data_IF_352107499732
#
_entry.id   IF_352107499732
#
_cell.length_a   1.000
_cell.length_b   1.000
_cell.length_c   1.000
_cell.angle_alpha   90.00
_cell.angle_beta   90.00
_cell.angle_gamma   90.00
#
_symmetry.space_group_name_H-M   'P 1'
#
loop_
_entity.id
_entity.type
_entity.pdbx_description
1 polymer ?
#
# COMPACT_ATOMS: atom_id res chain seq x y z
N UNK A 1 -14.44 26.76 23.36
CA UNK A 1 -15.75 27.04 22.16
C UNK A 1 -14.81 25.80 21.27
N UNK A 2 -15.35 24.96 20.76
CA UNK A 2 -14.83 24.28 19.36
C UNK A 2 -14.91 24.93 18.11
N UNK A 3 -14.05 25.37 17.48
CA UNK A 3 -14.08 25.40 16.32
C UNK A 3 -13.53 24.65 15.48
N UNK A 4 -14.13 24.61 14.11
CA UNK A 4 -13.78 23.87 12.71
C UNK A 4 -12.83 24.43 12.29
N UNK A 5 -11.27 24.68 11.94
CA UNK A 5 -10.70 24.74 11.03
C UNK A 5 -10.55 24.73 9.34
N UNK A 6 -10.86 23.32 9.83
CA UNK A 6 -10.70 22.46 8.35
C UNK A 6 -11.52 21.07 8.44
N UNK A 7 -11.95 20.02 7.34
CA UNK A 7 -12.49 19.17 7.75
C UNK A 7 -11.49 17.69 8.62
N UNK A 8 -10.21 18.30 8.82
CA UNK A 8 -9.22 17.34 9.54
C UNK A 8 -8.71 17.58 11.40
N UNK A 9 -8.75 19.02 11.52
CA UNK A 9 -8.73 19.68 12.38
C UNK A 9 -9.32 20.48 12.87
N UNK A 10 -9.40 19.96 14.49
CA UNK A 10 -10.21 20.74 15.10
C UNK A 10 -9.57 21.68 16.40
N UNK A 11 -10.02 23.05 16.46
CA UNK A 11 -9.22 24.19 17.33
C UNK A 11 -9.99 23.58 19.12
N UNK A 12 -9.85 24.07 19.63
CA UNK A 12 -10.02 23.95 21.29
C UNK A 12 -9.40 25.36 21.50
N UNK A 13 -9.75 26.00 21.20
CA UNK A 13 -9.51 27.72 21.38
C UNK A 13 -8.74 28.35 22.52
N UNK A 14 -9.90 27.82 23.72
CA UNK A 14 -9.65 27.97 25.08
C UNK A 14 -8.23 27.19 25.86
N UNK A 15 -7.55 26.34 25.05
CA UNK A 15 -6.18 25.70 25.07
C UNK A 15 -5.27 26.16 24.31
N UNK A 16 -5.31 26.93 23.61
CA UNK A 16 -4.36 27.75 22.90
C UNK A 16 -3.72 28.65 23.38
N UNK A 17 -1.80 28.06 23.79
CA UNK A 17 -0.98 28.64 23.80
C UNK A 17 -0.60 29.96 23.55
N UNK A 18 -0.88 30.45 22.23
CA UNK A 18 -0.11 31.32 21.40
C UNK A 18 0.76 31.44 20.86
N UNK A 19 1.56 29.95 20.49
CA UNK A 19 2.93 29.74 20.36
C UNK A 19 3.43 30.29 19.21
N UNK A 20 2.47 30.28 18.34
CA UNK A 20 2.73 30.28 16.73
C UNK A 20 3.22 28.97 15.73
N UNK A 21 3.33 28.15 16.59
CA UNK A 21 3.99 26.37 15.95
C UNK A 21 2.84 26.77 14.45
N UNK A 22 2.06 26.40 14.34
CA UNK A 22 0.85 26.03 13.56
C UNK A 22 1.16 26.88 12.27
N UNK A 23 0.68 28.70 12.51
CA UNK A 23 1.15 29.84 11.99
C UNK A 23 2.03 29.57 10.83
N UNK A 24 2.97 29.05 11.69
CA UNK A 24 4.83 29.10 11.11
C UNK A 24 4.45 27.55 10.61
N UNK A 25 4.32 26.90 10.72
CA UNK A 25 4.22 25.41 9.66
C UNK A 25 3.44 25.77 8.60
N UNK A 26 2.34 26.19 8.45
CA UNK A 26 1.68 26.39 7.35
C UNK A 26 2.07 27.44 6.39
N UNK A 27 2.93 28.46 6.94
CA UNK A 27 3.75 29.45 6.04
C UNK A 27 5.08 28.73 5.54
N UNK A 28 5.45 28.14 5.84
CA UNK A 28 7.06 27.74 6.12
C UNK A 28 7.26 26.50 5.22
N UNK A 29 6.32 25.77 6.09
CA UNK A 29 6.63 23.94 5.15
C UNK A 29 5.62 23.23 4.44
N UNK A 30 3.97 23.96 4.97
CA UNK A 30 3.09 23.70 4.17
C UNK A 30 2.60 24.35 3.01
N UNK A 31 3.18 25.64 2.73
CA UNK A 31 3.37 26.72 2.27
C UNK A 31 1.62 26.99 1.86
N UNK A 32 1.02 26.99 2.73
CA UNK A 32 -0.48 27.31 2.22
C UNK A 32 -0.71 28.17 3.89
N UNK A 33 -0.33 29.44 3.80
CA UNK A 33 -0.72 30.56 4.92
C UNK A 33 -2.36 30.49 5.07
N UNK A 34 -2.58 29.84 6.01
CA UNK A 34 -3.98 29.92 6.53
C UNK A 34 -4.21 30.24 7.72
N UNK A 35 -3.76 30.36 8.68
CA UNK A 35 -3.72 30.31 9.88
C UNK A 35 -2.92 31.57 10.33
N UNK A 36 -3.60 32.29 11.73
CA UNK A 36 -3.40 33.76 11.80
C UNK A 36 -4.21 34.00 13.33
N UNK A 37 -3.09 35.21 13.88
CA UNK A 37 -3.71 35.49 14.77
C UNK A 37 -4.69 36.81 14.77
N UNK A 38 -6.08 36.93 15.30
CA UNK A 38 -6.72 38.06 15.37
C UNK A 38 -6.57 39.12 16.91
N UNK A 39 -7.37 39.81 16.59
CA UNK A 39 -7.49 40.77 17.71
C UNK A 39 -6.40 40.74 18.42
N UNK A 40 -6.47 41.45 19.78
CA UNK A 40 -5.06 42.29 20.43
C UNK A 40 -5.23 41.31 22.63
N UNK A 41 -4.32 41.83 22.87
CA UNK A 41 -3.80 41.23 24.65
C UNK A 41 -4.66 40.07 24.55
N UNK A 42 -5.32 39.84 26.20
CA UNK A 42 -6.37 38.66 26.60
C UNK A 42 -7.16 38.31 25.05
N UNK A 43 -7.66 39.06 24.74
CA UNK A 43 -8.70 38.23 23.30
C UNK A 43 -8.21 37.78 22.49
N UNK A 44 -7.13 37.81 22.14
CA UNK A 44 -5.99 37.26 20.96
C UNK A 44 -6.32 35.67 21.00
N UNK A 45 -6.70 35.32 19.62
CA UNK A 45 -7.34 34.53 19.59
C UNK A 45 -7.09 33.30 17.89
N UNK A 46 -6.67 32.28 18.01
CA UNK A 46 -6.31 31.66 16.71
C UNK A 46 -7.42 31.64 15.59
N UNK A 47 -6.91 32.11 14.85
CA UNK A 47 -8.34 31.25 13.42
C UNK A 47 -7.59 31.56 12.18
N UNK A 48 -8.31 30.29 11.00
CA UNK A 48 -7.90 30.36 10.00
C UNK A 48 -8.43 31.86 9.27
N UNK A 49 -7.58 32.16 7.76
CA UNK A 49 -8.25 33.55 7.36
C UNK A 49 -9.87 33.19 6.63
N UNK A 50 -10.61 34.56 7.05
CA UNK A 50 -12.03 34.82 6.64
C UNK A 50 -12.48 33.44 5.10
N UNK A 51 -11.79 33.58 4.06
CA UNK A 51 -11.81 32.84 2.86
C UNK A 51 -11.66 31.53 3.01
N UNK A 52 -10.41 30.97 3.69
CA UNK A 52 -9.52 29.70 3.61
C UNK A 52 -9.89 29.06 4.67
N UNK A 53 -9.77 27.52 4.12
CA UNK A 53 -9.80 26.34 5.82
C UNK A 53 -8.48 25.73 5.54
N UNK A 54 -8.14 24.92 6.68
CA UNK A 54 -6.95 24.83 6.99
C UNK A 54 -6.97 22.98 6.33
N UNK A 55 -7.12 23.00 4.78
CA UNK A 55 -7.68 21.68 4.37
C UNK A 55 -6.60 21.68 3.36
N UNK A 56 -5.02 21.89 3.06
CA UNK A 56 -3.75 21.48 2.58
C UNK A 56 -3.63 19.65 3.02
N UNK A 57 -2.67 19.13 2.41
CA UNK A 57 -2.45 17.60 2.63
C UNK A 57 -1.42 17.52 3.81
N UNK A 58 -1.20 18.49 4.38
CA UNK A 58 -0.30 18.46 5.71
C UNK A 58 -1.01 19.10 7.15
N UNK A 59 -2.05 19.45 6.74
CA UNK A 59 -3.06 19.74 7.99
C UNK A 59 -2.39 19.05 9.38
N UNK A 60 -2.68 17.60 9.24
CA UNK A 60 -2.64 17.02 10.64
C UNK A 60 -1.09 17.12 11.27
N UNK A 61 -0.23 17.64 10.43
CA UNK A 61 0.81 18.04 11.46
C UNK A 61 1.09 18.98 12.10
N UNK A 62 -0.22 20.29 12.09
CA UNK A 62 -0.35 20.71 13.31
C UNK A 62 -0.75 20.72 14.00
N UNK A 63 -1.43 19.08 14.39
CA UNK A 63 -1.76 18.36 15.75
C UNK A 63 -0.86 17.72 15.80
N UNK A 64 0.48 17.42 15.45
CA UNK A 64 1.06 16.81 15.93
C UNK A 64 2.40 17.89 16.90
N UNK A 65 2.66 19.43 15.87
CA UNK A 65 3.39 20.35 16.47
C UNK A 65 2.71 20.76 17.55
N UNK A 66 1.52 21.05 17.87
CA UNK A 66 0.56 21.84 18.92
C UNK A 66 0.88 21.35 20.16
N UNK A 67 2.08 21.95 21.00
CA UNK A 67 2.04 21.32 22.37
C UNK A 67 1.12 21.13 23.39
N UNK A 68 -0.11 21.50 23.11
CA UNK A 68 -1.12 21.54 23.86
C UNK A 68 -2.37 20.54 23.08
N UNK A 69 -3.38 20.24 23.58
CA UNK A 69 -4.87 19.94 22.87
C UNK A 69 -5.47 20.70 22.87
N UNK A 70 -4.87 21.98 21.88
CA UNK A 70 -5.71 23.26 21.02
C UNK A 70 -6.11 22.60 19.76
N UNK A 71 -5.55 22.17 19.00
CA UNK A 71 -5.37 21.51 17.55
C UNK A 71 -5.16 20.14 18.05
N UNK A 72 -6.92 19.42 17.36
CA UNK A 72 -6.83 17.88 17.53
C UNK A 72 -7.43 17.44 16.17
N UNK A 73 -6.71 16.18 16.20
CA UNK A 73 -8.11 15.31 14.89
C UNK A 73 -8.82 15.03 15.02
N UNK A 74 -9.42 15.82 14.00
CA UNK A 74 -11.81 15.33 14.34
C UNK A 74 -11.72 13.88 14.20
N UNK A 75 -11.05 13.02 13.46
CA UNK A 75 -10.74 11.92 13.14
C UNK A 75 -10.49 11.04 14.46
N UNK A 76 -9.46 11.32 14.97
CA UNK A 76 -8.98 10.72 16.34
C UNK A 76 -9.60 11.30 17.69
N UNK A 77 -10.07 12.42 17.85
CA UNK A 77 -10.42 13.34 19.07
C UNK A 77 -11.57 12.12 19.67
N UNK A 78 -11.62 12.32 20.74
CA UNK A 78 -12.59 11.33 21.86
C UNK A 78 -12.71 9.43 21.27
N UNK A 79 -12.09 9.16 20.20
CA UNK A 79 -12.50 7.61 20.11
C UNK A 79 -11.29 7.06 21.02
N UNK A 80 -10.59 7.54 21.08
CA UNK A 80 -9.33 6.47 22.09
C UNK A 80 -8.42 7.38 23.03
N UNK A 81 -7.62 7.33 24.16
CA UNK A 81 -6.09 7.72 24.80
C UNK A 81 -5.12 6.94 24.21
N UNK A 82 -4.19 8.16 24.23
CA UNK A 82 -3.13 7.71 23.29
C UNK A 82 -2.34 7.03 24.15
N UNK A 83 -2.16 6.44 25.65
CA UNK A 83 -1.98 5.56 26.08
C UNK A 83 -2.05 4.40 26.35
N UNK A 84 -3.30 3.98 25.50
CA UNK A 84 -4.33 2.74 25.83
C UNK A 84 -3.72 2.12 24.34
N UNK A 85 -3.07 2.86 23.61
CA UNK A 85 -2.53 2.24 22.30
C UNK A 85 -1.62 1.67 22.39
N UNK A 86 -0.85 0.57 21.65
CA UNK A 86 0.18 0.04 21.31
C UNK A 86 0.94 0.42 20.05
N UNK A 87 1.75 1.07 20.18
CA UNK A 87 2.40 1.77 19.16
C UNK A 87 3.47 0.22 18.16
N UNK A 88 3.24 0.80 17.18
CA UNK A 88 3.93 -0.54 15.85
C UNK A 88 5.07 0.73 15.25
N UNK A 89 6.40 0.85 15.03
CA UNK A 89 6.88 1.01 14.02
C UNK A 89 6.97 0.34 12.63
N UNK A 90 6.50 1.54 11.76
CA UNK A 90 5.96 0.64 10.52
C UNK A 90 6.58 2.08 9.40
N UNK A 91 6.73 1.79 8.11
CA UNK A 91 6.00 2.49 6.71
C UNK A 91 4.59 2.57 6.40
N UNK A 92 4.48 4.15 5.94
CA UNK A 92 3.22 4.39 5.14
C UNK A 92 3.72 3.53 3.46
N UNK A 93 2.64 2.98 3.28
CA UNK A 93 2.67 2.17 1.87
C UNK A 93 1.86 2.69 0.41
N UNK A 94 1.63 4.16 1.20
CA UNK A 94 0.50 5.31 0.07
C UNK A 94 1.10 5.48 -0.88
N UNK A 95 2.55 5.92 -1.31
CA UNK A 95 3.28 6.27 -2.26
C UNK A 95 4.68 6.36 -1.69
N UNK A 96 5.61 6.20 -2.98
CA UNK A 96 7.18 5.56 -3.48
C UNK A 96 7.67 6.21 -2.07
N UNK A 97 7.14 7.40 -1.38
CA UNK A 97 8.43 8.06 -0.78
C UNK A 97 8.75 7.20 0.67
N UNK A 98 7.52 6.61 1.13
CA UNK A 98 8.30 5.51 2.10
C UNK A 98 8.08 6.37 2.98
N UNK A 99 7.29 7.22 3.87
CA UNK A 99 7.21 8.05 5.20
C UNK A 99 7.36 6.58 6.38
N UNK A 100 8.42 7.16 7.22
CA UNK A 100 8.50 6.81 8.44
C UNK A 100 7.29 6.76 9.61
N UNK A 101 6.19 5.66 9.76
CA UNK A 101 5.33 5.72 10.47
C UNK A 101 5.04 5.20 12.20
N UNK A 102 4.45 5.61 12.90
CA UNK A 102 3.79 4.90 14.11
C UNK A 102 2.23 4.32 14.05
N UNK A 103 1.94 3.00 13.86
CA UNK A 103 0.70 2.93 14.11
C UNK A 103 0.48 2.58 15.37
N UNK A 104 -0.55 3.18 16.04
CA UNK A 104 -1.65 3.30 17.24
C UNK A 104 -2.84 2.11 17.23
N UNK A 105 -2.60 1.14 17.78
CA UNK A 105 -3.52 0.09 18.03
C UNK A 105 -4.10 -0.60 18.91
N UNK A 106 -5.25 -0.91 19.32
CA UNK A 106 -6.03 -1.38 20.21
C UNK A 106 -7.04 -2.80 19.36
N UNK A 107 -7.00 -3.47 20.54
CA UNK A 107 -7.95 -4.82 20.08
C UNK A 107 -7.57 -5.07 18.75
N UNK A 108 -6.68 -5.08 18.11
CA UNK A 108 -6.83 -5.51 16.48
C UNK A 108 -7.46 -4.10 15.17
N UNK A 109 -7.39 -3.21 16.32
CA UNK A 109 -8.30 -2.23 15.30
C UNK A 109 -7.43 -1.07 15.42
N UNK A 110 -6.87 -0.71 14.48
CA UNK A 110 -6.03 1.09 14.09
C UNK A 110 -6.69 2.48 14.19
N UNK A 111 -6.39 3.10 15.28
CA UNK A 111 -7.16 4.41 15.57
C UNK A 111 -6.60 5.14 15.21
N UNK A 112 -5.22 5.71 14.66
CA UNK A 112 -4.24 6.55 14.41
C UNK A 112 -2.96 5.53 13.46
N UNK A 113 -2.34 6.69 12.64
CA UNK A 113 -1.01 6.79 11.94
C UNK A 113 -0.49 7.82 12.27
N UNK A 114 0.55 8.13 12.69
CA UNK A 114 1.58 9.70 13.14
C UNK A 114 2.79 9.19 12.43
N UNK A 115 3.51 10.28 11.89
CA UNK A 115 4.98 10.50 11.57
C UNK A 115 5.77 9.81 12.58
N UNK A 116 6.62 8.96 12.13
CA UNK A 116 8.06 9.21 12.41
C UNK A 116 9.48 9.23 12.50
N UNK A 117 9.95 10.20 13.22
CA UNK A 117 11.09 10.72 12.60
C UNK A 117 12.26 9.86 11.78
N UNK A 118 12.55 10.46 10.71
CA UNK A 118 13.84 9.87 9.64
C UNK A 118 14.08 10.78 9.39
N UNK A 119 15.79 11.51 9.61
CA UNK A 119 15.84 12.66 8.26
C UNK A 119 15.98 11.87 7.29
N UNK A 120 16.74 10.80 6.85
CA UNK A 120 16.48 10.49 5.03
C UNK A 120 15.54 10.14 4.56
N UNK A 121 13.91 10.44 4.89
CA UNK A 121 13.31 10.09 4.59
C UNK A 121 11.85 11.30 4.31
N UNK A 122 11.82 11.28 6.04
CA UNK A 122 9.74 12.33 5.84
C UNK A 122 10.34 13.28 6.85
N UNK A 123 11.74 13.24 7.89
CA UNK A 123 12.11 14.20 8.74
C UNK A 123 11.15 13.57 9.84
N UNK A 124 10.16 14.52 10.30
CA UNK A 124 9.08 14.46 11.61
C UNK A 124 7.91 14.43 10.92
N UNK A 125 7.49 14.33 9.51
CA UNK A 125 5.91 15.04 8.70
C UNK A 125 5.95 13.51 8.24
N UNK A 126 4.26 13.86 7.55
CA UNK A 126 3.53 12.98 7.00
C UNK A 126 2.71 13.54 6.01
N UNK A 127 2.08 13.62 5.04
CA UNK A 127 0.91 13.79 4.18
C UNK A 127 -0.46 13.42 4.79
N UNK A 128 -1.65 14.15 5.26
CA UNK A 128 -3.04 13.52 5.27
C UNK A 128 -3.09 12.57 4.41
N UNK A 129 -3.05 12.44 3.06
CA UNK A 129 -3.30 11.68 2.04
C UNK A 129 -2.82 10.20 2.90
N UNK A 130 -1.75 10.24 3.15
CA UNK A 130 -0.88 8.82 3.64
C UNK A 130 -1.06 8.41 5.03
N UNK A 131 -1.22 9.88 6.12
CA UNK A 131 -1.79 9.60 7.33
C UNK A 131 -3.66 8.46 7.75
N UNK A 132 -4.44 8.94 6.89
CA UNK A 132 -5.68 8.20 6.76
C UNK A 132 -6.10 7.02 5.88
N UNK A 133 -4.73 7.19 5.08
CA UNK A 133 -5.02 5.72 4.08
C UNK A 133 -5.39 4.30 4.90
N UNK A 134 -5.74 4.03 5.73
CA UNK A 134 -5.78 2.96 6.79
C UNK A 134 -7.43 2.55 6.85
N UNK A 135 -8.15 3.08 6.56
CA UNK A 135 -9.54 2.62 7.02
C UNK A 135 -10.37 1.56 5.94
N UNK A 136 -9.45 1.16 4.33
CA UNK A 136 -10.09 0.41 3.51
C UNK A 136 -9.84 -1.17 4.15
N UNK A 137 -8.76 -1.29 5.58
CA UNK A 137 -8.40 -2.79 6.33
C UNK A 137 -9.44 -2.78 7.01
N UNK A 138 -10.41 -1.84 7.63
CA UNK A 138 -11.79 -2.03 7.87
C UNK A 138 -13.21 -1.90 7.38
N UNK A 139 -12.55 -1.80 5.90
CA UNK A 139 -13.93 -2.09 4.81
C UNK A 139 -15.05 -3.72 5.22
N UNK A 140 -15.87 -3.29 4.71
CA UNK A 140 -16.93 -4.37 4.87
C UNK A 140 -16.56 -5.47 3.98
N UNK A 141 -15.64 -4.80 2.29
CA UNK A 141 -15.24 -5.47 1.23
C UNK A 141 -14.10 -6.44 1.41
N UNK A 142 -13.92 -6.22 2.84
CA UNK A 142 -12.60 -7.35 2.81
C UNK A 142 -12.93 -9.19 2.49
N UNK A 143 -11.77 -9.64 2.13
CA UNK A 143 -11.73 -11.05 1.86
C UNK A 143 -11.10 -11.69 2.94
N UNK A 144 -12.21 -12.89 3.71
CA UNK A 144 -12.10 -12.89 4.99
C UNK A 144 -11.70 -14.76 4.90
N UNK A 145 -11.77 -14.93 3.70
CA UNK A 145 -12.04 -16.84 3.84
C UNK A 145 -11.22 -16.97 2.18
N UNK A 146 -10.54 -17.90 1.70
CA UNK A 146 -10.34 -18.44 0.38
C UNK A 146 -11.78 -18.72 -0.29
N UNK A 147 -12.28 -18.66 -1.26
CA UNK A 147 -13.19 -19.23 -2.46
C UNK A 147 -12.68 -19.81 -3.09
N UNK A 148 -13.22 -21.07 -3.84
CA UNK A 148 -13.59 -21.97 -5.02
C UNK A 148 -14.45 -21.38 -5.96
N UNK A 149 -14.19 -21.09 -7.29
CA UNK A 149 -15.65 -21.05 -8.45
C UNK A 149 -16.12 -22.61 -8.16
N UNK A 150 -17.28 -22.78 -8.35
CA UNK A 150 -17.98 -23.95 -8.75
C UNK A 150 -19.64 -23.85 -9.11
N UNK A 151 -20.06 -24.46 -10.08
CA UNK A 151 -21.30 -24.44 -11.01
C UNK A 151 -22.03 -22.50 -11.08
N UNK A 152 -20.10 -21.96 -11.04
CA UNK A 152 -21.09 -20.38 -11.56
C UNK A 152 -20.46 -19.66 -10.36
N UNK A 153 -20.46 -19.91 -8.90
CA UNK A 153 -20.54 -19.13 -7.73
C UNK A 153 -19.04 -19.46 -6.95
N UNK A 154 -18.82 -18.31 -6.48
CA UNK A 154 -17.59 -18.88 -5.32
C UNK A 154 -17.79 -18.90 -4.07
N UNK A 155 -17.43 -20.09 -3.73
CA UNK A 155 -17.86 -21.02 -2.29
C UNK A 155 -16.95 -21.07 -1.82
N UNK A 156 -17.24 -20.74 -0.41
CA UNK A 156 -16.11 -20.87 1.10
C UNK A 156 -15.33 -22.28 0.52
N UNK A 157 -14.28 -22.08 0.79
CA UNK A 157 -12.93 -23.33 1.05
C UNK A 157 -12.15 -23.23 1.69
N UNK A 158 -11.73 -24.43 2.31
CA UNK A 158 -10.32 -24.65 3.91
C UNK A 158 -9.66 -24.42 2.67
N UNK A 159 -7.86 -23.62 3.17
CA UNK A 159 -6.71 -22.97 2.88
C UNK A 159 -6.02 -24.12 1.84
N UNK A 160 -5.85 -25.98 2.47
CA UNK A 160 -5.23 -26.72 1.24
C UNK A 160 -5.84 -27.09 0.47
N UNK A 161 -7.17 -26.88 0.39
CA UNK A 161 -8.48 -27.05 -1.00
C UNK A 161 -7.88 -26.08 -1.97
N UNK A 162 -8.18 -24.71 -1.54
CA UNK A 162 -7.88 -23.96 -2.38
C UNK A 162 -6.21 -23.34 -2.82
N UNK A 163 -5.26 -23.43 -2.19
CA UNK A 163 -4.32 -24.00 -2.57
C UNK A 163 -3.89 -25.03 -3.64
N UNK A 164 -4.39 -25.98 -3.60
CA UNK A 164 -4.21 -27.24 -4.21
C UNK A 164 -5.12 -27.00 -5.62
N UNK A 165 -5.99 -26.57 -5.16
CA UNK A 165 -6.73 -26.12 -6.76
C UNK A 165 -6.42 -24.67 -7.40
N UNK A 166 -5.59 -24.12 -6.96
CA UNK A 166 -5.03 -23.10 -7.67
C UNK A 166 -3.77 -23.60 -8.22
N UNK A 167 -2.98 -24.36 -7.59
CA UNK A 167 -1.82 -25.07 -8.20
C UNK A 167 -2.54 -26.14 -8.84
N UNK A 168 -3.63 -27.34 -9.06
CA UNK A 168 -3.53 -27.62 -10.02
C UNK A 168 -4.54 -26.96 -11.39
N UNK A 169 -5.01 -26.27 -11.30
CA UNK A 169 -5.24 -24.84 -12.36
C UNK A 169 -4.25 -24.40 -13.25
N UNK A 170 -3.08 -23.82 -12.37
CA UNK A 170 -2.26 -23.27 -13.51
C UNK A 170 -0.84 -24.13 -14.04
N UNK A 171 -0.93 -25.59 -13.58
CA UNK A 171 -0.43 -26.68 -14.36
C UNK A 171 -0.61 -27.22 -15.02
N UNK A 172 -1.73 -27.04 -15.60
CA UNK A 172 -2.45 -27.76 -16.63
C UNK A 172 -1.98 -26.60 -17.72
N UNK A 173 -1.39 -25.58 -17.75
CA UNK A 173 -1.11 -24.86 -19.03
C UNK A 173 0.13 -24.74 -19.27
N UNK A 174 1.12 -24.49 -20.32
CA UNK A 174 2.24 -23.90 -20.24
C UNK A 174 2.81 -22.38 -20.00
N UNK A 175 4.25 -22.17 -19.58
CA UNK A 175 4.24 -21.02 -19.13
C UNK A 175 4.11 -19.92 -19.90
N UNK A 176 3.91 -19.94 -21.45
CA UNK A 176 3.73 -18.53 -22.09
C UNK A 176 2.19 -18.34 -22.19
N UNK A 177 1.30 -19.83 -21.74
CA UNK A 177 -0.37 -19.46 -21.80
C UNK A 177 -0.43 -18.73 -20.41
N UNK A 178 0.56 -18.03 -19.30
CA UNK A 178 0.13 -18.07 -18.13
C UNK A 178 0.67 -16.20 -18.03
N UNK A 179 -0.37 -16.00 -17.48
CA UNK A 179 0.21 -14.20 -16.87
C UNK A 179 0.31 -14.27 -15.78
N UNK A 180 1.03 -13.07 -14.95
CA UNK A 180 1.00 -12.71 -13.65
C UNK A 180 0.85 -11.36 -13.71
N UNK A 181 0.67 -10.67 -13.18
CA UNK A 181 0.18 -9.52 -12.69
C UNK A 181 0.68 -9.05 -11.19
N UNK A 182 1.73 -8.49 -10.41
CA UNK A 182 2.03 -8.03 -9.63
C UNK A 182 1.93 -6.66 -9.16
N UNK A 183 1.84 -6.46 -7.67
CA UNK A 183 1.42 -5.04 -7.18
C UNK A 183 2.68 -4.09 -6.56
N UNK A 184 2.32 -2.81 -7.14
CA UNK A 184 3.87 -2.11 -6.51
C UNK A 184 3.94 -1.86 -5.10
N UNK A 185 2.54 -2.32 -4.36
CA UNK A 185 2.49 -2.55 -3.12
C UNK A 185 2.65 -3.40 -2.25
N UNK A 186 2.80 -4.81 -2.91
CA UNK A 186 3.66 -5.56 -2.09
C UNK A 186 5.28 -5.40 -1.73
N UNK A 187 5.96 -6.16 -0.41
CA UNK A 187 6.85 -6.10 -0.08
C UNK A 187 7.52 -7.15 -0.76
N UNK A 188 9.07 -6.94 -0.85
CA UNK A 188 10.14 -7.69 -1.65
C UNK A 188 10.40 -8.89 -1.49
N UNK A 189 9.76 -9.77 -0.38
CA UNK A 189 9.29 -10.92 0.19
C UNK A 189 8.76 -12.02 -1.33
N UNK A 190 7.30 -10.98 -0.93
CA UNK A 190 6.07 -11.55 -1.79
C UNK A 190 6.97 -11.06 -3.31
N UNK A 191 7.39 -10.32 -3.73
CA UNK A 191 7.85 -10.07 -5.04
C UNK A 191 8.97 -11.29 -5.52
N UNK A 192 9.58 -11.70 -4.75
CA UNK A 192 10.72 -12.53 -4.64
C UNK A 192 10.35 -14.16 -5.06
N UNK A 193 8.87 -14.37 -3.90
CA UNK A 193 8.43 -15.61 -4.38
C UNK A 193 7.60 -15.48 -5.12
N UNK A 194 6.95 -14.37 -6.17
CA UNK A 194 6.30 -14.14 -7.40
C UNK A 194 7.17 -14.56 -8.35
N UNK A 195 8.03 -13.63 -8.25
CA UNK A 195 9.28 -14.68 -9.16
C UNK A 195 10.04 -16.19 -9.51
N UNK A 196 9.89 -16.63 -8.19
CA UNK A 196 10.24 -17.86 -7.86
C UNK A 196 9.06 -18.79 -8.32
N UNK A 197 7.56 -18.33 -8.66
CA UNK A 197 6.57 -18.88 -8.91
C UNK A 197 6.11 -18.98 -10.30
N UNK A 198 6.92 -17.78 -10.64
CA UNK A 198 7.12 -17.32 -12.58
C UNK A 198 8.32 -18.11 -12.83
N UNK A 199 9.25 -18.71 -12.33
CA UNK A 199 10.34 -19.29 -12.51
C UNK A 199 9.73 -21.40 -12.70
N UNK A 200 9.36 -21.63 -11.67
CA UNK A 200 8.68 -22.85 -11.43
C UNK A 200 7.69 -22.79 -13.19
N UNK A 201 6.82 -21.74 -12.91
CA UNK A 201 5.51 -22.00 -14.39
C UNK A 201 6.53 -21.45 -15.39
N UNK A 202 7.49 -21.35 -15.87
CA UNK A 202 8.21 -20.86 -16.62
C UNK A 202 7.92 -19.79 -17.54
N UNK A 203 6.84 -18.91 -16.77
CA UNK A 203 6.21 -17.50 -17.14
C UNK A 203 7.19 -16.58 -17.80
N UNK A 204 6.92 -15.74 -18.84
CA UNK A 204 7.55 -14.88 -19.12
C UNK A 204 6.93 -13.83 -19.21
N UNK A 205 5.69 -13.18 -19.09
CA UNK A 205 4.24 -12.84 -18.86
C UNK A 205 3.97 -11.99 -17.50
N UNK A 206 5.05 -11.17 -16.79
CA UNK A 206 4.94 -10.64 -15.73
C UNK A 206 4.84 -9.26 -15.30
N UNK A 207 4.45 -8.57 -15.00
CA UNK A 207 4.43 -7.00 -14.61
C UNK A 207 3.48 -6.49 -13.33
N UNK A 208 4.03 -5.52 -13.17
CA UNK A 208 2.73 -4.63 -11.79
C UNK A 208 2.62 -3.70 -12.75
N UNK A 209 1.65 -3.30 -12.14
CA UNK A 209 0.30 -2.27 -12.40
C UNK A 209 1.07 -1.16 -11.49
N UNK A 210 1.23 -0.04 -12.40
CA UNK A 210 1.44 1.25 -11.95
C UNK A 210 0.23 2.64 -11.70
N UNK A 211 0.68 2.78 -10.34
CA UNK A 211 -0.39 3.40 -9.81
C UNK A 211 0.34 5.03 -10.25
N UNK A 212 -0.35 6.00 -10.37
CA UNK A 212 -0.14 7.38 -10.96
C UNK A 212 -1.32 8.28 -9.46
N UNK A 213 -0.66 9.78 -9.40
CA UNK A 213 -1.75 10.49 -8.50
C UNK A 213 -0.67 11.94 -8.85
N UNK A 214 -1.57 12.68 -7.89
CA UNK A 214 -1.11 14.18 -8.06
C UNK A 214 0.13 14.27 -6.77
N UNK A 215 1.05 14.63 -7.43
CA UNK A 215 2.42 14.45 -6.16
C UNK A 215 2.70 16.37 -5.55
N UNK A 216 3.35 16.28 -4.94
CA UNK A 216 4.18 17.63 -4.40
C UNK A 216 5.67 17.65 -4.23
N UNK A 217 6.33 18.74 -3.98
CA UNK A 217 7.86 18.95 -3.78
C UNK A 217 7.99 19.07 -2.19
N UNK A 218 7.37 18.24 -1.78
CA UNK A 218 7.14 18.40 -0.27
C UNK A 218 7.89 16.76 0.51
N UNK A 219 6.59 15.99 0.61
CA UNK A 219 6.28 14.12 0.55
C UNK A 219 5.87 13.31 -0.26
N UNK A 220 4.29 13.83 -1.36
CA UNK A 220 3.62 12.90 -1.52
C UNK A 220 4.41 12.58 -2.86
N UNK A 221 5.08 11.98 -3.32
CA UNK A 221 5.62 11.25 -4.87
C UNK A 221 3.88 10.79 -5.56
N UNK A 222 4.32 11.50 -7.24
CA UNK A 222 3.54 11.10 -8.03
C UNK A 222 2.81 9.72 -8.11
N UNK A 223 4.09 8.50 -7.85
CA UNK A 223 4.32 7.52 -7.63
C UNK A 223 3.59 6.76 -6.49
N UNK A 224 2.18 6.11 -7.01
CA UNK A 224 1.29 5.64 -5.77
C UNK A 224 2.23 4.60 -5.43
N UNK A 225 2.90 3.71 -5.66
CA UNK A 225 3.25 2.82 -5.28
C UNK A 225 4.96 3.07 -4.58
N UNK A 226 4.49 2.09 -3.29
CA UNK A 226 5.49 2.40 -2.24
C UNK A 226 6.94 1.35 -2.94
N UNK A 227 6.66 0.33 -3.64
CA UNK A 227 8.10 -0.15 -3.58
C UNK A 227 7.97 -0.60 -4.66
N UNK A 228 8.13 0.81 -6.10
CA UNK A 228 8.46 0.65 -7.49
C UNK A 228 10.17 -0.26 -7.60
N UNK A 229 10.80 0.26 -7.05
CA UNK A 229 12.37 -0.10 -6.93
C UNK A 229 12.13 -1.41 -6.63
N UNK A 230 11.85 -2.04 -5.55
CA UNK A 230 11.58 -3.24 -5.17
C UNK A 230 11.21 -4.34 -6.63
N UNK A 231 9.84 -3.87 -6.83
CA UNK A 231 9.83 -4.92 -8.14
C UNK A 231 10.38 -4.44 -8.97
N UNK A 232 11.02 -3.19 -9.27
CA UNK A 232 12.38 -3.25 -10.69
C UNK A 232 13.47 -4.38 -10.23
N UNK A 233 13.75 -4.13 -9.00
CA UNK A 233 14.84 -5.21 -8.76
C UNK A 233 15.25 -6.13 -8.74
N UNK A 234 13.48 -6.86 -8.43
CA UNK A 234 13.71 -8.54 -7.96
C UNK A 234 12.82 -8.71 -8.97
N UNK A 235 11.98 -8.41 -10.27
CA UNK A 235 11.01 -8.59 -11.40
C UNK A 235 12.22 -8.38 -12.49
N UNK A 236 13.36 -7.58 -12.46
CA UNK A 236 14.28 -7.21 -13.47
C UNK A 236 13.08 -6.45 -14.67
N UNK A 237 12.06 -5.69 -14.19
CA UNK A 237 11.01 -4.90 -14.51
C UNK A 237 12.18 -3.70 -15.79
N UNK A 238 13.16 -3.96 -16.59
CA UNK A 238 14.25 -3.01 -17.19
C UNK A 238 13.38 -1.78 -18.08
N UNK A 239 12.34 -2.11 -18.67
CA UNK A 239 11.07 -1.67 -19.49
C UNK A 239 10.35 -0.65 -18.74
N UNK A 240 10.20 -0.54 -17.47
CA UNK A 240 9.79 0.38 -16.20
C UNK A 240 8.43 -0.59 -15.82
N UNK A 241 7.45 -0.17 -14.72
CA UNK A 241 6.51 -0.60 -14.47
C UNK A 241 5.02 -0.33 -15.85
N UNK A 242 4.37 -1.75 -15.89
CA UNK A 242 3.67 -1.74 -16.91
C UNK A 242 3.66 -1.75 -18.11
N UNK A 243 5.41 -1.80 -18.46
CA UNK A 243 5.39 -2.32 -19.43
C UNK A 243 5.02 -3.15 -20.93
N UNK A 244 4.72 -4.69 -20.35
CA UNK A 244 4.15 -5.26 -20.58
C UNK A 244 2.90 -5.73 -20.26
N UNK A 245 1.67 -5.06 -19.37
CA UNK A 245 0.74 -4.71 -19.30
C UNK A 245 -0.37 -4.86 -20.70
N UNK A 246 -0.07 -4.00 -21.33
CA UNK A 246 -0.72 -4.03 -22.97
C UNK A 246 -0.67 -5.45 -23.46
N UNK A 247 0.58 -6.03 -23.21
CA UNK A 247 0.82 -7.26 -23.98
C UNK A 247 0.06 -8.16 -23.50
N UNK A 248 -0.22 -8.34 -22.12
CA UNK A 248 -1.05 -9.20 -20.93
C UNK A 248 -2.32 -9.04 -21.32
N UNK A 249 -2.95 -8.00 -20.83
CA UNK A 249 -4.12 -7.19 -21.49
C UNK A 249 -4.78 -7.84 -23.46
N UNK A 250 -3.84 -7.98 -24.29
CA UNK A 250 -4.14 -8.34 -25.45
C UNK A 250 -3.88 -10.17 -25.56
N UNK A 251 -2.82 -10.66 -24.76
CA UNK A 251 -2.87 -12.05 -24.66
C UNK A 251 -4.13 -12.65 -24.08
N UNK A 252 -5.07 -12.42 -23.14
CA UNK A 252 -6.03 -12.82 -22.31
C UNK A 252 -6.79 -12.20 -23.09
N UNK A 253 -7.21 -11.31 -23.94
CA UNK A 253 -8.36 -10.94 -24.64
C UNK A 253 -8.37 -11.60 -25.78
N UNK A 254 -7.18 -12.33 -26.38
CA UNK A 254 -7.24 -12.80 -27.66
C UNK A 254 -7.42 -14.58 -27.31
N UNK A 255 -7.27 -14.93 -25.77
CA UNK A 255 -7.30 -15.95 -25.52
C UNK A 255 -6.16 -16.98 -25.52
N UNK A 256 -4.59 -16.35 -25.85
CA UNK A 256 -3.27 -16.90 -25.56
C UNK A 256 -3.04 -16.94 -24.88
N UNK A 257 -3.16 -16.50 -23.67
CA UNK A 257 -2.99 -16.26 -22.35
C UNK A 257 -4.45 -17.28 -22.11
N UNK A 258 -4.61 -18.47 -21.12
CA UNK A 258 -5.43 -19.08 -20.74
C UNK A 258 -5.53 -19.28 -18.85
N UNK A 259 -4.42 -18.66 -18.35
CA UNK A 259 -4.14 -19.08 -16.81
C UNK A 259 -3.59 -17.14 -16.43
N UNK A 260 -4.54 -16.62 -15.63
CA UNK A 260 -3.87 -14.85 -15.20
C UNK A 260 -3.97 -15.36 -13.50
N UNK A 261 -2.77 -14.76 -13.06
CA UNK A 261 -2.35 -14.83 -11.58
C UNK A 261 -2.67 -13.61 -11.22
N UNK A 262 -3.77 -12.47 -10.74
CA UNK A 262 -3.71 -10.95 -10.35
C UNK A 262 -3.29 -11.10 -8.71
N UNK A 263 -2.13 -10.37 -8.05
CA UNK A 263 -1.97 -10.13 -6.95
C UNK A 263 -2.17 -8.90 -6.65
N UNK A 264 -2.63 -8.13 -6.00
CA UNK A 264 -3.19 -7.04 -4.93
C UNK A 264 -3.53 -6.22 -6.48
N UNK A 265 -4.08 -6.48 -7.64
CA UNK A 265 -4.27 -5.63 -8.50
C UNK A 265 -5.65 -6.11 -9.21
N UNK A 266 -6.23 -5.27 -10.04
CA UNK A 266 -7.03 -5.50 -10.79
C UNK A 266 -7.43 -5.12 -12.59
N UNK A 267 -7.46 -6.92 -13.05
CA UNK A 267 -7.41 -6.23 -14.55
C UNK A 267 -7.82 -5.86 -15.19
N UNK A 268 -9.33 -5.16 -14.81
CA UNK A 268 -9.81 -4.67 -15.59
C UNK A 268 -8.95 -3.01 -15.46
N UNK A 269 -8.62 -2.59 -14.76
CA UNK A 269 -8.34 -1.61 -15.17
C UNK A 269 -6.87 -0.91 -16.14
N UNK A 270 -6.60 -2.74 -16.38
CA UNK A 270 -5.38 -2.13 -17.45
C UNK A 270 -6.06 -3.20 -18.68
N UNK A 271 -6.88 -3.22 -18.59
CA UNK A 271 -8.02 -3.44 -20.13
C UNK A 271 -7.99 -4.82 -20.55
N UNK A 272 -8.20 -5.85 -19.33
CA UNK A 272 -8.67 -6.98 -20.13
C UNK A 272 -10.09 -6.91 -19.15
N UNK A 273 -11.54 -7.52 -20.23
CA UNK A 273 -12.93 -7.46 -20.32
C UNK A 273 -12.75 -8.26 -18.97
N UNK A 274 -14.32 -7.82 -18.41
CA UNK A 274 -15.41 -8.99 -17.50
C UNK A 274 -15.17 -10.02 -18.24
N UNK A 275 -16.21 -9.67 -19.51
CA UNK A 275 -16.35 -11.23 -20.01
C UNK A 275 -14.97 -12.43 -20.73
N UNK A 276 -14.21 -11.86 -20.68
CA UNK A 276 -12.63 -12.72 -21.09
C UNK A 276 -12.28 -12.83 -19.72
N UNK A 277 -12.42 -12.21 -18.27
CA UNK A 277 -11.93 -13.11 -17.30
C UNK A 277 -13.12 -14.09 -16.94
N UNK A 278 -14.26 -14.03 -17.06
CA UNK A 278 -15.70 -14.92 -16.84
C UNK A 278 -15.38 -16.26 -17.60
N UNK A 279 -14.64 -16.30 -18.63
CA UNK A 279 -14.68 -17.51 -19.60
C UNK A 279 -12.99 -18.39 -19.25
N UNK A 280 -12.62 -17.08 -18.60
CA UNK A 280 -10.62 -17.72 -18.17
C UNK A 280 -10.76 -18.73 -17.38
N UNK A 281 -9.85 -19.97 -18.22
CA UNK A 281 -9.88 -21.50 -17.76
C UNK A 281 -9.28 -21.25 -16.60
N UNK A 282 -8.36 -20.26 -15.65
CA UNK A 282 -8.05 -20.23 -14.35
C UNK A 282 -7.62 -18.84 -14.05
N UNK A 283 -8.06 -18.11 -13.54
CA UNK A 283 -8.33 -16.96 -12.71
C UNK A 283 -7.77 -17.09 -11.35
N UNK A 284 -6.52 -17.20 -10.84
CA UNK A 284 -6.56 -16.60 -9.51
C UNK A 284 -6.07 -15.35 -8.82
N UNK A 285 -6.96 -14.86 -7.96
CA UNK A 285 -6.84 -13.27 -7.41
C UNK A 285 -6.53 -13.81 -5.87
N UNK A 286 -5.27 -12.85 -5.47
CA UNK A 286 -4.50 -12.65 -4.08
C UNK A 286 -5.02 -11.00 -3.97
N UNK A 287 -6.23 -10.80 -2.62
CA UNK A 287 -6.91 -9.55 -2.85
C UNK A 287 -6.71 -9.14 -1.17
N UNK A 288 -6.79 -7.70 -0.84
CA UNK A 288 -7.20 -7.37 0.28
C UNK A 288 -8.85 -7.53 0.27
N UNK A 289 -9.30 -6.65 -0.78
CA UNK A 289 -10.65 -6.46 -1.14
C UNK A 289 -11.30 -7.10 -2.24
N UNK A 290 -12.04 -7.44 -2.05
CA UNK A 290 -13.35 -7.89 -3.41
C UNK A 290 -13.24 -6.35 -4.20
N UNK A 291 -13.28 -6.64 -5.51
CA UNK A 291 -13.15 -5.66 -6.77
C UNK A 291 -14.02 -6.67 -8.02
N UNK A 292 -14.88 -5.77 -8.86
CA UNK A 292 -15.67 -6.27 -9.13
C UNK A 292 -14.69 -7.30 -10.81
N UNK A 293 -13.41 -7.50 -10.77
CA UNK A 293 -12.49 -8.57 -10.99
C UNK A 293 -12.71 -10.30 -10.21
N UNK A 294 -12.94 -9.68 -9.26
CA UNK A 294 -12.73 -10.82 -7.85
C UNK A 294 -13.40 -11.36 -8.23
N UNK A 295 -14.99 -11.30 -8.65
CA UNK A 295 -16.51 -11.85 -9.11
C UNK A 295 -16.21 -12.57 -10.12
N UNK A 296 -15.13 -12.94 -10.79
CA UNK A 296 -14.69 -13.85 -12.48
C UNK A 296 -13.58 -14.56 -11.51
N UNK A 297 -12.95 -14.64 -10.65
CA UNK A 297 -12.12 -15.37 -10.01
C UNK A 297 -12.49 -17.03 -10.21
N UNK A 298 -11.25 -17.96 -10.35
CA UNK A 298 -11.75 -19.23 -10.35
C UNK A 298 -11.03 -19.79 -8.58
N UNK A 299 -9.99 -18.80 -8.26
CA UNK A 299 -9.70 -19.12 -7.01
C UNK A 299 -9.25 -17.50 -6.43
N UNK A 300 -10.02 -17.56 -5.47
CA UNK A 300 -9.83 -16.66 -4.56
C UNK A 300 -8.97 -16.63 -3.28
N UNK A 301 -7.68 -16.27 -3.05
CA UNK A 301 -7.13 -15.87 -2.04
C UNK A 301 -6.94 -14.83 -0.92
N UNK A 302 -7.37 -14.80 0.39
CA UNK A 302 -7.63 -13.49 1.13
C UNK A 302 -6.28 -13.17 1.68
N UNK A 303 -5.65 -12.16 1.47
CA UNK A 303 -4.23 -11.51 1.74
C UNK A 303 -4.57 -10.43 2.84
N UNK A 304 -2.86 -10.23 3.42
CA UNK A 304 -3.13 -9.37 4.34
C UNK A 304 -2.74 -7.84 4.05
N UNK A 305 -3.46 -6.93 4.46
CA UNK A 305 -3.15 -5.54 4.03
C UNK A 305 -1.30 -4.66 4.58
N UNK A 306 -1.08 -3.92 4.84
CA UNK A 306 -0.15 -3.30 5.05
C UNK A 306 0.50 -3.22 6.60
N UNK A 307 -1.19 -3.18 7.12
CA UNK A 307 -0.47 -3.35 8.62
C UNK A 307 -0.59 -4.77 9.18
N UNK A 308 -1.27 -5.77 8.75
CA UNK A 308 -1.24 -6.77 9.25
C UNK A 308 -0.18 -8.15 8.61
N UNK A 309 0.70 -7.31 8.21
CA UNK A 309 2.24 -8.17 7.54
C UNK A 309 3.42 -7.09 8.12
N UNK A 310 4.33 -8.45 7.60
CA UNK A 310 5.62 -8.09 7.75
C UNK A 310 6.07 -8.14 6.31
N UNK A 311 7.59 -7.42 6.35
CA UNK A 311 8.57 -7.89 4.95
C UNK A 311 9.63 -6.44 4.76
N UNK A 312 9.92 -6.34 3.82
CA UNK A 312 10.36 -5.27 2.94
C UNK A 312 10.22 -4.31 2.41
N UNK A 313 10.84 -3.15 2.23
CA UNK A 313 9.67 -2.46 0.42
C UNK A 313 11.26 -1.42 0.45
N UNK A 314 11.58 -0.82 -0.85
CA UNK A 314 12.44 -0.26 -1.60
C UNK A 314 11.77 1.12 -1.40
N UNK A 315 11.91 2.31 -1.12
CA UNK A 315 11.17 3.69 -1.33
C UNK A 315 12.20 4.06 -2.72
N UNK A 316 10.99 4.76 -3.28
CA UNK A 316 11.75 5.79 -4.57
C UNK A 316 12.98 6.22 -4.72
N UNK A 317 13.38 6.75 -3.22
CA UNK A 317 15.00 7.33 -3.20
C UNK A 317 16.20 6.05 -2.75
N UNK A 318 15.06 4.72 -3.24
CA UNK A 318 16.35 3.45 -2.92
C UNK A 318 16.83 2.98 -1.79
N UNK A 319 16.62 3.66 -0.49
CA UNK A 319 16.01 2.81 0.59
C UNK A 319 15.28 1.91 0.60
N UNK A 320 16.06 0.96 1.46
CA UNK A 320 15.45 -0.37 1.90
C UNK A 320 14.54 -0.27 2.94
N UNK A 321 13.44 -0.26 3.49
CA UNK A 321 13.11 -0.05 4.85
C UNK A 321 12.01 -1.35 5.30
N UNK A 322 11.91 -1.26 6.74
CA UNK A 322 11.00 -2.68 7.27
C UNK A 322 9.47 -1.84 7.85
N UNK A 323 8.66 -3.02 6.79
CA UNK A 323 7.19 -3.04 7.55
C UNK A 323 6.51 -4.05 8.39
N UNK A 324 6.05 -3.51 9.89
CA UNK A 324 5.92 -3.96 11.07
C UNK A 324 4.31 -4.34 10.68
N UNK A 325 3.76 -6.07 11.52
CA UNK A 325 2.70 -6.22 11.57
C UNK A 325 1.95 -5.07 13.02
N UNK A 326 1.32 -4.62 13.11
CA UNK A 326 0.61 -3.72 13.70
C UNK A 326 -0.67 -4.30 14.19
N UNK A 327 -1.53 -4.89 13.74
CA UNK A 327 -2.78 -5.93 14.05
C UNK A 327 -2.96 -6.87 13.30
N UNK A 328 -3.61 -7.99 13.60
CA UNK A 328 -4.20 -9.71 13.19
C UNK A 328 -4.70 -9.23 11.96
N UNK A 329 -4.88 -9.85 11.05
CA UNK A 329 -5.45 -10.17 9.77
C UNK A 329 -6.58 -10.59 10.08
N UNK A 330 -7.92 -9.96 9.27
CA UNK A 330 -9.10 -10.11 9.81
C UNK A 330 -9.67 -12.54 9.14
N UNK A 331 -10.59 -12.53 9.99
CA UNK A 331 -11.17 -14.18 9.60
C UNK A 331 -9.53 -14.75 9.43
N UNK A 332 -9.88 -15.51 8.22
CA UNK A 332 -8.91 -16.24 7.72
C UNK A 332 -8.00 -15.68 6.52
N UNK A 333 -7.74 -14.50 6.24
CA UNK A 333 -6.74 -14.23 5.77
C UNK A 333 -5.57 -14.43 6.18
N UNK A 334 -4.29 -14.33 5.19
CA UNK A 334 -2.96 -14.93 5.56
C UNK A 334 -2.07 -13.89 4.97
N UNK A 335 -0.77 -13.96 5.35
CA UNK A 335 0.67 -13.15 4.84
C UNK A 335 0.88 -13.88 3.41
N UNK A 336 0.43 -12.90 2.67
CA UNK A 336 0.86 -12.84 0.62
C UNK A 336 2.34 -14.04 1.21
N UNK A 337 3.05 -13.43 1.67
CA UNK A 337 4.63 -14.81 1.37
C UNK A 337 4.08 -16.29 1.87
N UNK A 338 3.06 -16.41 2.60
CA UNK A 338 2.99 -18.11 3.23
C UNK A 338 2.22 -18.41 2.25
N UNK A 339 1.19 -17.56 1.62
CA UNK A 339 0.33 -17.87 0.59
C UNK A 339 1.17 -18.37 -1.05
N UNK A 340 2.41 -17.30 -1.13
CA UNK A 340 2.85 -17.43 -1.88
C UNK A 340 3.81 -19.16 -2.01
N UNK A 341 4.15 -19.35 -0.86
CA UNK A 341 5.12 -20.31 -0.21
C UNK A 341 4.47 -21.60 -0.59
N UNK A 342 3.56 -21.52 -0.15
CA UNK A 342 2.25 -22.77 -0.58
C UNK A 342 1.98 -23.05 -1.80
N UNK A 343 1.72 -21.76 -2.29
CA UNK A 343 1.42 -22.15 -3.77
C UNK A 343 2.26 -22.76 -4.82
N UNK A 344 4.06 -22.04 -4.57
CA UNK A 344 4.67 -23.07 -5.20
C UNK A 344 5.40 -24.17 -4.56
N UNK A 345 4.66 -24.51 -3.20
CA UNK A 345 5.31 -26.05 -2.67
C UNK A 345 4.40 -26.96 -3.84
N UNK A 346 2.74 -26.08 -4.19
CA UNK A 346 2.00 -27.02 -4.69
C UNK A 346 2.14 -27.20 -6.08
N UNK A 347 3.12 -26.79 -6.56
CA UNK A 347 3.85 -26.19 -7.86
C UNK A 347 4.82 -26.90 -7.91
N UNK A 348 5.57 -27.16 -7.09
CA UNK A 348 7.11 -27.90 -7.05
C UNK A 348 7.46 -28.56 -6.45
N UNK A 349 6.61 -29.10 -5.28
CA UNK A 349 7.36 -29.78 -4.44
C UNK A 349 7.56 -29.19 -3.57
N UNK A 350 8.08 -29.75 -1.72
CA UNK A 350 8.24 -29.18 -0.87
C UNK A 350 9.69 -28.39 -0.68
N UNK A 351 9.22 -26.85 -0.28
CA UNK A 351 10.74 -25.82 -0.13
C UNK A 351 10.95 -26.06 0.94
N UNK A 352 12.35 -25.03 1.24
CA UNK A 352 13.25 -25.03 2.99
C UNK A 352 12.54 -23.78 3.29
N UNK A 353 11.29 -22.90 2.50
CA UNK A 353 11.27 -21.94 3.46
C UNK A 353 9.52 -21.66 4.96
N UNK A 354 10.35 -21.28 6.04
CA UNK A 354 9.83 -22.14 6.84
C UNK A 354 9.17 -20.69 7.92
N UNK A 355 10.02 -19.21 7.13
CA UNK A 355 10.22 -18.01 7.90
C UNK A 355 10.27 -16.99 7.11
N UNK A 356 9.59 -15.76 7.03
CA UNK A 356 9.95 -14.86 6.42
C UNK A 356 11.49 -14.04 6.23
N UNK A 357 12.17 -14.71 7.45
CA UNK A 357 13.23 -14.59 7.63
C UNK A 357 14.21 -15.83 6.38
N UNK A 358 13.63 -16.76 6.07
CA UNK A 358 14.28 -17.44 5.38
C UNK A 358 13.78 -17.22 4.01
N UNK A 359 12.83 -16.76 3.76
CA UNK A 359 12.33 -15.95 2.38
C UNK A 359 13.85 -14.76 2.22
N UNK A 360 13.93 -13.80 3.09
CA UNK A 360 14.97 -12.61 3.15
C UNK A 360 16.34 -13.37 2.55
N UNK A 361 16.38 -14.51 3.32
CA UNK A 361 17.74 -14.85 3.20
C UNK A 361 18.52 -14.95 1.57
N UNK A 362 17.44 -15.85 1.29
CA UNK A 362 17.41 -16.18 -0.23
C UNK A 362 17.30 -15.42 -1.39
N UNK A 363 16.23 -14.23 -1.11
CA UNK A 363 16.76 -13.44 -1.72
C UNK A 363 17.86 -12.30 -2.00
N UNK A 364 17.96 -12.83 -0.42
CA UNK A 364 19.36 -11.34 -0.46
C UNK A 364 21.10 -11.88 -1.12
N UNK A 365 20.36 -13.40 -0.96
CA UNK A 365 21.91 -14.40 -2.00
C UNK A 365 21.70 -14.21 -3.63
N UNK A 366 20.28 -13.73 -3.98
CA UNK A 366 19.98 -13.45 -5.21
C UNK A 366 20.28 -12.42 -5.60
N UNK A 367 20.00 -11.43 -4.79
CA UNK A 367 19.78 -9.50 -5.62
C UNK A 367 21.14 -9.28 -4.50
N UNK A 368 21.62 -8.93 -5.64
CA UNK A 368 23.19 -8.05 -5.37
C UNK A 368 23.32 -6.79 -4.38
N UNK A 369 21.69 -6.11 -4.46
CA UNK A 369 21.58 -4.98 -3.55
C UNK A 369 21.27 -5.19 -2.10
N UNK A 370 20.77 -6.77 -1.46
CA UNK A 370 20.28 -7.10 -0.71
C UNK A 370 21.59 -7.37 -0.10
N UNK A 371 22.66 -7.93 -0.37
CA UNK A 371 23.98 -9.12 -0.06
C UNK A 371 24.24 -8.44 1.20
N UNK A 372 24.42 -9.56 2.05
CA UNK A 372 25.03 -9.65 4.04
C UNK A 372 23.78 -8.51 5.00
N UNK A 373 22.43 -8.15 4.18
CA UNK A 373 21.47 -7.79 4.72
C UNK A 373 20.46 -9.02 5.25
N UNK A 374 19.72 -8.65 6.48
CA UNK A 374 18.99 -9.32 7.20
C UNK A 374 17.67 -8.14 7.66
N UNK A 375 16.31 -8.77 7.96
CA UNK A 375 15.05 -8.30 8.36
C UNK A 375 15.45 -7.31 9.31
N UNK A 376 16.46 -8.04 10.57
CA UNK A 376 17.03 -7.17 11.25
C UNK A 376 18.11 -5.97 11.39
N UNK A 377 19.52 -6.59 9.99
CA UNK A 377 20.09 -5.42 9.55
C UNK A 377 19.66 -4.19 8.90
N UNK A 378 18.05 -4.05 8.69
CA UNK A 378 17.39 -2.95 8.19
C UNK A 378 17.64 -1.92 9.02
N UNK A 379 17.39 -2.35 10.10
CA UNK A 379 16.90 -1.57 11.38
C UNK A 379 15.98 -0.60 11.44
N UNK A 380 15.39 0.33 12.10
CA UNK A 380 14.32 1.24 12.59
C UNK A 380 14.44 2.58 11.12
N UNK A 381 15.92 3.00 10.75
CA UNK A 381 15.76 4.12 9.50
C UNK A 381 15.73 3.34 8.13
N UNK A 382 15.82 2.31 7.96
CA UNK A 382 15.94 1.93 6.60
C UNK A 382 17.91 2.04 6.24
N UNK A 383 18.20 1.54 5.13
CA UNK A 383 19.42 1.25 4.80
C UNK A 383 19.27 1.58 3.40
N UNK A 384 20.52 2.47 2.76
CA UNK A 384 20.52 2.96 1.70
C UNK A 384 20.88 1.69 0.42
N UNK A 385 20.25 0.97 -0.71
CA UNK A 385 20.85 0.07 -1.11
C UNK A 385 20.79 0.39 -2.44
N UNK A 386 20.55 1.62 -3.11
CA UNK A 386 20.59 1.81 -4.53
C UNK A 386 20.37 3.47 -4.04
N UNK A 387 20.75 3.90 -5.34
CA UNK A 387 21.21 5.35 -5.44
C UNK A 387 19.82 6.28 -6.19
N UNK A 388 19.35 7.18 -6.07
CA UNK A 388 18.27 8.04 -7.17
C UNK A 388 18.66 7.97 -8.56
N UNK A 389 19.31 7.85 -9.00
CA UNK A 389 19.81 7.93 -10.45
C UNK A 389 19.23 6.83 -10.86
N UNK A 390 19.10 5.57 -10.27
CA UNK A 390 18.90 4.23 -10.64
C UNK A 390 17.47 3.94 -10.55
N UNK A 391 16.82 4.34 -9.55
CA UNK A 391 15.28 4.61 -9.89
C UNK A 391 14.59 4.88 -11.22
N UNK A 392 14.01 3.59 -11.45
CA UNK A 392 13.14 4.14 -12.65
C UNK A 392 12.56 5.49 -12.70
N UNK A 393 12.09 6.07 -14.09
CA UNK A 393 10.95 6.94 -14.03
C UNK A 393 9.96 6.48 -13.65
N UNK A 394 9.33 7.80 -12.94
CA UNK A 394 8.05 7.04 -12.12
C UNK A 394 6.84 6.92 -13.37
N UNK A 395 5.91 5.53 -13.14
CA UNK A 395 5.04 5.05 -13.95
C UNK A 395 4.42 6.18 -14.50
N UNK A 396 4.22 5.69 -15.78
CA UNK A 396 3.05 6.71 -16.51
C UNK A 396 1.68 5.49 -16.69
N UNK A 397 0.78 5.85 -16.12
CA UNK A 397 -0.50 5.07 -16.04
C UNK A 397 -1.36 5.35 -17.64
N UNK A 398 -1.33 4.56 -18.34
CA UNK A 398 -2.16 4.48 -19.80
C UNK A 398 -3.67 4.84 -19.11
N UNK A 399 -4.43 4.46 -18.14
CA UNK A 399 -5.70 4.87 -17.72
C UNK A 399 -5.79 6.30 -16.88
N UNK A 400 -4.63 6.78 -16.69
CA UNK A 400 -4.87 8.11 -16.29
C UNK A 400 -5.10 9.63 -17.27
N UNK A 401 -5.59 9.12 -17.80
CA UNK A 401 -6.49 9.99 -18.84
C UNK A 401 -8.23 9.61 -18.25
N UNK A 402 -8.56 8.68 -17.74
CA UNK A 402 -9.63 8.14 -17.39
C UNK A 402 -10.06 8.33 -15.91
N UNK A 403 -9.26 8.24 -15.06
CA UNK A 403 -9.28 8.20 -13.51
C UNK A 403 -9.51 10.21 -13.05
N UNK A 404 -8.51 11.07 -13.70
CA UNK A 404 -9.06 12.45 -13.58
C UNK A 404 -10.64 12.79 -13.38
N UNK A 405 -11.04 12.11 -15.25
CA UNK A 405 -12.77 11.95 -14.83
C UNK A 405 -13.25 11.29 -13.75
N UNK A 406 -12.93 10.06 -12.95
CA UNK A 406 -13.85 9.60 -11.97
C UNK A 406 -13.05 9.84 -10.53
N UNK A 407 -12.05 10.62 -10.62
CA UNK A 407 -11.58 11.25 -9.39
C UNK A 407 -12.21 12.99 -9.10
N UNK A 408 -12.69 13.58 -10.25
CA UNK A 408 -13.42 14.50 -10.52
C UNK A 408 -15.00 14.74 -9.75
N UNK A 409 -15.28 13.00 -10.11
CA UNK A 409 -16.97 13.03 -9.70
C UNK A 409 -17.09 11.85 -8.41
N UNK A 410 -15.59 11.87 -7.56
CA UNK A 410 -15.88 11.59 -6.57
C UNK A 410 -16.43 12.77 -5.54
N UNK A 411 -17.44 12.64 -4.94
CA UNK A 411 -18.49 13.65 -4.06
C UNK A 411 -17.12 14.26 -2.93
N UNK A 412 -17.05 15.61 -2.48
CA UNK A 412 -16.01 16.20 -1.69
C UNK A 412 -16.71 15.65 -0.56
N UNK A 413 -15.59 14.70 -0.38
CA UNK A 413 -16.59 13.78 1.27
C UNK A 413 -17.07 14.66 2.13
N UNK A 414 -18.25 14.28 3.37
CA UNK A 414 -18.79 14.85 4.05
C UNK A 414 -17.63 14.88 4.75
#
# INVERSE_FOLDING_TARGET
KNVVLGPRVTLDDERCILCSRCIRFCQEIAKDDVLGFVDRGSYTVLTAHPDKRLENNYSLNTVDICPVGALTSTDFRFKMRVWFLKETKSICTSCATGCNTIIGTREDVIYRQTPRENEAVNSCWMCDYGRLNFYYLQSERRLLEPRIRSEGKLLAADWPIAIAQAALQLKQFSGHEIAIVASGRMTNEELWLTLQLAKILSVELIDIVPHTGPGDDILLSTDRNPNTNGAHLILHLDSGPGARLGTIAKAVNSGNAKALVALGENPIRFGVTPEKLANLPAFIVMDILSNAATEHATVVLPACGFAEKRGSMVNGDGRLQRLSRAVRAPGAARDDWEILRDLIQACSGPNSIYSIEDVFRQMAEAVPHFAGLSLSKIGDLGVQVMEAHESPPPPVDLAAKNIEEAESQRPPGR
#
